data_IF_856932643673
#
_entry.id   IF_856932643673
#
_cell.length_a   1.000
_cell.length_b   1.000
_cell.length_c   1.000
_cell.angle_alpha   90.00
_cell.angle_beta   90.00
_cell.angle_gamma   90.00
#
_symmetry.space_group_name_H-M   'P 1'
#
loop_
_entity.id
_entity.type
_entity.pdbx_description
1 polymer ?
#
# COMPACT_ATOMS: atom_id res chain seq x y z
N UNK A 1 -5.27 13.62 3.46
CA UNK A 1 -4.15 12.71 3.83
C UNK A 1 -2.89 12.46 3.10
N UNK A 2 -1.85 12.59 3.48
CA UNK A 2 -0.98 12.06 2.72
C UNK A 2 0.16 10.75 3.37
N UNK A 3 0.91 10.08 3.26
CA UNK A 3 1.77 9.30 3.50
C UNK A 3 3.01 8.87 2.76
N UNK A 4 4.13 8.97 3.25
CA UNK A 4 5.34 8.06 2.53
C UNK A 4 6.11 6.86 2.63
N UNK A 5 6.33 6.17 1.69
CA UNK A 5 7.31 4.98 2.05
C UNK A 5 8.71 5.32 1.78
N UNK A 6 9.36 5.28 2.69
CA UNK A 6 10.88 5.40 2.38
C UNK A 6 11.31 4.02 1.74
N UNK A 7 11.99 4.42 0.20
CA UNK A 7 13.02 2.93 -0.24
C UNK A 7 14.06 3.28 -0.45
N UNK A 8 15.13 2.73 -1.09
CA UNK A 8 16.67 2.92 -1.33
C UNK A 8 16.43 3.13 -2.49
N UNK A 9 16.17 4.41 -3.18
CA UNK A 9 16.05 5.26 -4.92
C UNK A 9 15.04 5.79 -5.16
N UNK A 10 13.61 6.03 -4.81
CA UNK A 10 12.48 6.49 -4.59
C UNK A 10 11.48 5.90 -3.86
N UNK A 11 11.02 7.37 -2.77
CA UNK A 11 10.24 6.91 -1.84
C UNK A 11 8.73 7.01 -2.86
N UNK A 12 7.71 6.50 -2.29
CA UNK A 12 6.55 5.99 -2.55
C UNK A 12 5.64 6.81 -1.91
N UNK A 13 4.86 7.91 -2.73
CA UNK A 13 3.88 8.77 -1.88
C UNK A 13 2.58 8.26 -2.33
N UNK A 14 2.02 8.08 -0.90
CA UNK A 14 0.67 7.41 -1.22
C UNK A 14 -0.29 8.93 -0.57
N UNK A 15 -1.23 9.24 -1.95
CA UNK A 15 -2.16 10.61 -1.37
C UNK A 15 -3.36 10.75 -1.35
N UNK A 16 -4.21 11.39 -0.64
CA UNK A 16 -5.45 11.24 -1.08
C UNK A 16 -5.59 12.46 -1.78
N UNK A 17 -6.78 12.32 -3.31
CA UNK A 17 -7.11 13.16 -4.29
C UNK A 17 -8.95 13.50 -3.46
N UNK A 18 -9.22 14.65 -3.82
CA UNK A 18 -10.69 15.33 -4.08
C UNK A 18 -11.81 14.22 -4.68
N UNK A 19 -12.43 14.58 -4.29
CA UNK A 19 -14.10 13.16 -4.51
C UNK A 19 -13.60 11.85 -3.89
N UNK A 20 -12.49 11.91 -2.93
CA UNK A 20 -12.22 10.20 -2.12
C UNK A 20 -11.13 9.60 -3.08
N UNK A 21 -11.06 10.00 -4.33
CA UNK A 21 -9.76 9.24 -4.91
C UNK A 21 -8.25 9.11 -4.12
N UNK A 22 -7.71 8.20 -4.58
CA UNK A 22 -6.52 7.64 -4.47
C UNK A 22 -5.15 7.87 -5.18
N UNK A 23 -3.81 8.38 -4.99
CA UNK A 23 -2.65 8.53 -5.83
C UNK A 23 -1.67 7.46 -4.68
N UNK A 24 -0.72 6.86 -5.66
CA UNK A 24 0.35 6.47 -5.21
C UNK A 24 1.49 6.72 -6.42
N UNK A 25 2.49 7.34 -5.93
CA UNK A 25 3.53 7.85 -7.15
C UNK A 25 4.86 7.57 -6.44
N UNK A 26 5.68 7.16 -7.16
CA UNK A 26 6.79 6.72 -6.93
C UNK A 26 7.63 7.74 -8.70
N UNK A 27 8.61 8.54 -8.32
CA UNK A 27 9.42 9.55 -9.14
C UNK A 27 8.68 9.50 -10.15
N UNK A 28 8.79 9.72 -11.56
CA UNK A 28 7.21 10.47 -12.12
C UNK A 28 6.64 9.56 -12.75
N UNK A 29 6.70 7.92 -12.40
CA UNK A 29 5.12 7.53 -12.80
C UNK A 29 4.59 7.50 -11.43
N UNK A 30 2.81 7.39 -11.66
CA UNK A 30 1.77 7.33 -10.85
C UNK A 30 0.88 6.73 -11.03
N UNK A 31 -0.45 6.34 -10.39
CA UNK A 31 -1.34 5.25 -10.25
C UNK A 31 -2.54 6.36 -9.79
N UNK A 32 -4.09 6.04 -10.48
CA UNK A 32 -4.83 6.72 -10.02
C UNK A 32 -5.94 5.69 -9.70
N UNK A 33 -6.71 5.95 -8.48
CA UNK A 33 -7.20 4.46 -7.95
C UNK A 33 -8.56 5.27 -7.05
N UNK A 34 -9.71 5.31 -7.74
CA UNK A 34 -10.89 4.94 -7.31
C UNK A 34 -10.94 4.00 -5.83
N UNK A 35 -11.74 4.60 -4.93
CA UNK A 35 -12.22 3.68 -3.66
C UNK A 35 -12.10 2.31 -4.00
N UNK A 36 -13.20 2.02 -4.94
CA UNK A 36 -12.75 0.26 -5.77
C UNK A 36 -12.00 -0.11 -6.19
N UNK A 37 -10.93 0.69 -7.15
CA UNK A 37 -9.89 0.31 -7.51
C UNK A 37 -8.69 0.16 -6.06
N UNK A 38 -8.56 0.32 -5.18
CA UNK A 38 -8.07 0.73 -4.02
C UNK A 38 -8.18 -0.86 -3.31
N UNK A 39 -9.50 -1.00 -3.01
CA UNK A 39 -10.01 -2.54 -2.29
C UNK A 39 -9.54 -3.59 -3.09
N UNK A 40 -9.44 -3.47 -4.41
CA UNK A 40 -9.55 -4.52 -5.91
C UNK A 40 -7.72 -4.85 -5.69
N UNK A 41 -7.19 -3.64 -5.36
CA UNK A 41 -5.51 -3.52 -5.66
C UNK A 41 -4.65 -4.24 -4.07
N UNK A 42 -5.49 -3.96 -2.87
CA UNK A 42 -4.74 -4.17 -1.64
C UNK A 42 -5.56 -5.47 -1.27
N UNK A 43 -6.54 -5.97 -1.74
CA UNK A 43 -6.87 -7.78 -2.41
C UNK A 43 -5.55 -8.31 -3.09
N UNK A 44 -5.69 -7.82 -4.39
CA UNK A 44 -4.70 -8.51 -5.16
C UNK A 44 -3.07 -8.43 -4.75
N UNK A 45 -2.60 -7.56 -3.51
CA UNK A 45 -1.57 -7.54 -3.20
C UNK A 45 -1.17 -8.14 -1.78
N UNK A 46 -2.44 -8.63 -1.32
CA UNK A 46 -2.48 -9.38 -0.02
C UNK A 46 -2.63 -11.04 -0.59
N UNK A 47 -3.05 -11.35 -1.46
CA UNK A 47 -2.73 -12.37 -2.42
C UNK A 47 -1.31 -13.08 -2.64
N UNK A 48 -0.77 -12.26 -3.06
CA UNK A 48 0.74 -12.49 -3.88
C UNK A 48 1.31 -12.74 -2.80
N UNK A 49 1.20 -11.68 -1.43
CA UNK A 49 1.74 -11.41 -0.09
C UNK A 49 1.73 -13.03 0.45
N UNK A 50 0.42 -13.65 0.42
CA UNK A 50 0.20 -14.98 1.11
C UNK A 50 0.91 -16.19 0.92
N UNK A 51 1.33 -16.58 -0.70
CA UNK A 51 2.08 -17.01 -1.25
C UNK A 51 3.60 -17.41 -1.22
N UNK A 52 4.13 -16.36 -0.66
CA UNK A 52 5.52 -15.94 -0.60
C UNK A 52 6.04 -17.05 0.83
N UNK A 53 6.75 -17.70 0.82
CA UNK A 53 7.87 -17.88 1.99
C UNK A 53 8.02 -16.93 2.64
N UNK A 54 7.93 -16.79 4.12
CA UNK A 54 7.83 -15.68 4.94
C UNK A 54 9.60 -15.46 5.28
N UNK A 55 10.30 -14.52 4.61
CA UNK A 55 11.40 -14.11 4.67
C UNK A 55 12.21 -12.87 5.37
N UNK A 56 10.89 -12.17 5.54
CA UNK A 56 11.32 -10.51 5.05
C UNK A 56 10.40 -9.94 5.88
N UNK A 57 10.31 -8.91 6.80
CA UNK A 57 10.19 -8.04 7.67
C UNK A 57 9.44 -7.37 6.95
N UNK A 58 9.04 -7.09 5.57
CA UNK A 58 8.04 -6.52 4.62
C UNK A 58 6.54 -7.17 4.56
N UNK A 59 6.92 -8.54 4.54
CA UNK A 59 5.82 -9.57 4.51
C UNK A 59 4.86 -9.72 5.89
N UNK A 60 5.90 -9.24 7.22
CA UNK A 60 4.68 -8.81 8.25
C UNK A 60 4.29 -7.56 8.67
N UNK A 61 4.77 -6.78 8.01
CA UNK A 61 4.14 -5.41 8.10
C UNK A 61 2.80 -5.50 6.89
N UNK A 62 2.63 -6.50 5.47
CA UNK A 62 1.32 -6.41 4.98
C UNK A 62 0.42 -7.24 5.24
N UNK A 63 0.97 -8.10 6.12
CA UNK A 63 -0.24 -9.45 6.48
C UNK A 63 -0.84 -8.37 7.89
N UNK A 64 -0.46 -7.22 8.68
CA UNK A 64 -1.21 -6.89 10.06
C UNK A 64 -1.82 -5.76 9.44
N UNK A 65 -1.37 -5.12 8.00
CA UNK A 65 -2.56 -4.08 7.02
C UNK A 65 -3.63 -5.15 6.76
N UNK A 66 -3.61 -6.09 6.04
CA UNK A 66 -4.48 -6.78 5.56
C UNK A 66 -5.83 -7.18 6.88
N UNK A 67 -5.29 -7.58 8.06
CA UNK A 67 -5.63 -8.28 8.93
C UNK A 67 -6.90 -7.38 9.61
N UNK A 68 -7.15 -6.30 9.61
CA UNK A 68 -7.80 -5.00 10.17
C UNK A 68 -6.99 -5.34 11.56
N UNK A 69 -6.10 -5.48 12.41
CA UNK A 69 -5.66 -5.09 13.61
C UNK A 69 -4.46 -3.34 13.51
N UNK A 70 -5.49 -2.47 13.78
CA UNK A 70 -5.14 -1.19 14.23
C UNK A 70 -4.00 -1.88 15.62
N UNK A 71 -2.88 -2.01 15.66
CA UNK A 71 -1.77 -2.21 16.65
C UNK A 71 -1.16 -0.89 17.04
N UNK A 72 -1.62 0.06 17.28
CA UNK A 72 -0.59 1.54 17.47
C UNK A 72 0.21 1.07 18.71
N UNK A 73 1.53 1.09 18.52
CA UNK A 73 2.12 1.03 19.91
C UNK A 73 1.72 2.14 20.66
#
# INVERSE_FOLDING_TARGET
MSRTIKTNGSDIYLMDRPGGRYLVKQGNSYLLLTPRDAKELANALAEITADRPATTPAKARLQKFVGGVEVFD
#
